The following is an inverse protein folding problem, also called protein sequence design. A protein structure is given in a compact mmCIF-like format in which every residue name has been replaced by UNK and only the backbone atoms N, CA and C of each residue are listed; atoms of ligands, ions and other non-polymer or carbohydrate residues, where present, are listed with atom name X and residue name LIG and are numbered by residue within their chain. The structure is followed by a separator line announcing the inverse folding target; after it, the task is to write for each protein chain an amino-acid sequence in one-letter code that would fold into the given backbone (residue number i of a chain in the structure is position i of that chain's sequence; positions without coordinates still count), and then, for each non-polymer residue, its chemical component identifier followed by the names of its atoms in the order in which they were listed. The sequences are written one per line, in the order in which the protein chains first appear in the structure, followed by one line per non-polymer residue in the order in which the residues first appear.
data_IF_433773255444
#
_entry.id   IF_433773255444
#
_cell.length_a   1.000
_cell.length_b   1.000
_cell.length_c   1.000
_cell.angle_alpha   90.00
_cell.angle_beta   90.00
_cell.angle_gamma   90.00
#
_symmetry.space_group_name_H-M   'P 1'
#
loop_
_entity.id
_entity.type
_entity.pdbx_description
1 polymer ?
#
# COMPACT_ATOMS: atom_id res chain seq x y z
N UNK A 1 -6.21 32.46 -43.47
CA UNK A 1 -6.44 31.36 -43.88
C UNK A 1 -4.80 30.51 -43.49
N UNK A 2 -4.99 29.05 -42.54
CA UNK A 2 -3.54 28.74 -42.62
C UNK A 2 -3.11 27.90 -43.85
N UNK A 3 -1.80 28.11 -44.14
CA UNK A 3 -1.78 27.10 -45.44
C UNK A 3 -1.91 25.71 -45.14
N UNK A 4 -2.28 25.57 -46.56
CA UNK A 4 -2.25 23.70 -46.48
C UNK A 4 -0.92 22.82 -46.22
N UNK A 5 -0.06 23.46 -45.84
CA UNK A 5 1.62 22.81 -45.61
C UNK A 5 1.39 23.20 -44.04
N UNK A 6 1.07 24.42 -43.13
CA UNK A 6 0.66 24.30 -41.90
C UNK A 6 0.19 23.33 -40.80
N UNK A 7 -1.42 22.96 -41.64
CA UNK A 7 -2.16 21.82 -41.27
C UNK A 7 -1.50 20.31 -41.73
N UNK A 8 -0.52 20.21 -42.64
CA UNK A 8 0.15 18.76 -42.74
C UNK A 8 1.44 18.85 -41.87
N UNK A 9 2.00 20.33 -41.68
CA UNK A 9 2.99 20.27 -40.57
C UNK A 9 2.38 20.00 -39.21
N UNK A 10 1.45 20.28 -38.77
CA UNK A 10 0.81 20.01 -37.33
C UNK A 10 0.31 18.74 -37.36
N UNK A 11 -0.25 18.32 -38.24
CA UNK A 11 -0.88 16.68 -38.38
C UNK A 11 0.24 15.34 -38.11
N UNK A 12 1.58 16.12 -38.86
CA UNK A 12 2.61 15.18 -38.57
C UNK A 12 3.27 15.38 -37.13
N UNK A 13 3.72 16.39 -36.51
CA UNK A 13 4.05 16.60 -35.10
C UNK A 13 3.19 15.94 -34.26
N UNK A 14 1.67 16.46 -34.23
CA UNK A 14 0.22 15.67 -33.32
C UNK A 14 0.69 14.07 -33.89
N UNK A 15 0.79 13.36 -34.77
CA UNK A 15 1.30 11.99 -35.07
C UNK A 15 2.38 11.42 -34.04
N UNK A 16 3.57 12.31 -34.33
CA UNK A 16 4.75 11.76 -33.96
C UNK A 16 4.89 11.85 -32.36
N UNK A 17 4.13 12.55 -31.84
CA UNK A 17 3.60 12.88 -30.34
C UNK A 17 3.17 12.12 -30.00
N UNK A 18 1.53 11.35 -30.29
CA UNK A 18 1.21 10.48 -30.13
C UNK A 18 2.00 9.00 -30.15
N UNK A 19 2.70 9.03 -31.58
CA UNK A 19 3.74 8.06 -31.33
C UNK A 19 4.79 7.41 -30.19
N UNK A 20 5.01 8.64 -29.67
CA UNK A 20 6.36 8.71 -28.48
C UNK A 20 5.65 8.84 -27.31
N UNK A 21 4.19 9.00 -27.19
CA UNK A 21 3.34 8.66 -25.91
C UNK A 21 3.22 7.47 -25.81
N UNK A 22 2.69 6.74 -26.95
CA UNK A 22 2.67 5.00 -26.96
C UNK A 22 3.89 4.55 -26.99
N UNK A 23 4.76 4.63 -27.22
CA UNK A 23 6.25 3.86 -26.92
C UNK A 23 6.68 3.76 -25.48
N UNK A 24 6.93 5.25 -24.77
CA UNK A 24 6.64 5.61 -23.35
C UNK A 24 5.66 4.49 -22.58
N UNK A 25 4.48 4.85 -23.07
CA UNK A 25 3.08 3.68 -22.40
C UNK A 25 3.50 2.56 -22.14
N UNK A 26 3.79 1.95 -23.49
CA UNK A 26 4.20 0.65 -23.55
C UNK A 26 5.67 -0.04 -22.74
N UNK A 27 6.70 1.03 -22.83
CA UNK A 27 7.99 0.58 -22.09
C UNK A 27 7.48 0.53 -20.30
N UNK A 28 6.85 1.64 -20.51
CA UNK A 28 6.25 1.13 -18.56
C UNK A 28 5.46 -0.25 -18.23
N UNK A 29 4.33 -0.27 -19.31
CA UNK A 29 3.87 -1.65 -18.70
C UNK A 29 4.82 -2.58 -18.80
N UNK A 30 5.83 -2.64 -19.42
CA UNK A 30 6.79 -3.47 -19.90
C UNK A 30 7.27 -3.49 -18.52
N UNK A 31 7.80 -2.40 -18.15
CA UNK A 31 8.40 -2.45 -17.11
C UNK A 31 7.81 -3.01 -15.85
N UNK A 32 6.64 -2.61 -15.35
CA UNK A 32 5.92 -3.38 -14.30
C UNK A 32 5.74 -4.58 -14.78
N UNK A 33 5.70 -5.23 -15.89
CA UNK A 33 5.53 -6.95 -16.34
C UNK A 33 6.48 -7.47 -15.83
N UNK A 34 7.89 -6.71 -16.01
CA UNK A 34 9.04 -7.06 -15.45
C UNK A 34 9.31 -7.36 -14.17
N UNK A 35 8.69 -6.36 -13.33
CA UNK A 35 8.56 -6.28 -11.70
C UNK A 35 8.02 -7.29 -11.31
N UNK A 36 6.69 -7.69 -11.99
CA UNK A 36 5.58 -8.52 -11.37
C UNK A 36 6.83 -9.99 -11.81
N UNK A 37 7.40 -9.93 -12.67
CA UNK A 37 7.72 -11.82 -13.02
C UNK A 37 8.96 -11.71 -11.94
N UNK A 38 9.24 -10.87 -11.71
CA UNK A 38 10.78 -10.87 -10.74
C UNK A 38 10.07 -11.02 -9.40
N UNK A 39 8.80 -10.19 -8.58
CA UNK A 39 8.54 -10.00 -7.42
C UNK A 39 7.46 -11.21 -7.16
N UNK A 40 7.10 -11.81 -8.18
CA UNK A 40 5.55 -12.37 -7.41
C UNK A 40 6.07 -13.58 -8.45
N UNK A 41 5.70 -15.02 -7.88
CA UNK A 41 6.06 -16.42 -7.92
C UNK A 41 4.55 -17.10 -7.90
N UNK A 42 3.85 -16.86 -7.43
CA UNK A 42 2.60 -17.53 -7.33
C UNK A 42 1.63 -17.12 -8.84
N UNK A 43 0.87 -17.74 -8.91
CA UNK A 43 -0.22 -17.40 -9.94
C UNK A 43 -1.44 -16.43 -9.46
N UNK A 44 -1.61 -16.63 -8.21
CA UNK A 44 -2.63 -15.76 -7.00
C UNK A 44 -2.35 -14.78 -6.75
N UNK A 45 -0.69 -14.41 -6.62
CA UNK A 45 -0.14 -12.93 -6.16
C UNK A 45 0.31 -12.31 -7.54
N UNK A 46 0.95 -13.07 -8.51
CA UNK A 46 0.57 -12.49 -9.65
C UNK A 46 -0.93 -11.73 -10.03
N UNK A 47 -1.68 -12.09 -9.83
CA UNK A 47 -3.20 -11.80 -10.16
C UNK A 47 -3.69 -10.91 -9.40
N UNK A 48 -3.02 -10.71 -7.85
CA UNK A 48 -3.22 -9.35 -7.33
C UNK A 48 -2.34 -8.35 -7.83
N UNK A 49 -0.99 -8.85 -8.11
CA UNK A 49 -0.41 -7.69 -8.68
C UNK A 49 -0.94 -7.14 -9.89
N UNK A 50 -1.06 -7.93 -11.03
CA UNK A 50 -2.25 -6.91 -11.71
C UNK A 50 -3.62 -6.57 -11.52
N UNK A 51 -4.02 -6.36 -10.70
CA UNK A 51 -5.04 -6.03 -10.04
C UNK A 51 -4.45 -4.89 -9.36
N UNK A 52 -3.92 -4.85 -8.46
CA UNK A 52 -2.86 -3.68 -7.85
C UNK A 52 -2.65 -2.46 -8.39
N UNK A 53 -1.63 -3.18 -10.03
CA UNK A 53 -1.66 -2.17 -10.46
C UNK A 53 -2.19 -1.80 -11.46
N UNK A 54 -4.06 -2.28 -11.98
CA UNK A 54 -4.37 -2.00 -12.69
C UNK A 54 -5.33 -0.37 -11.67
N UNK A 55 -5.30 -0.96 -10.10
CA UNK A 55 -5.93 0.11 -9.05
C UNK A 55 -5.39 1.57 -9.32
N UNK A 56 -3.94 1.22 -9.57
CA UNK A 56 -2.96 2.20 -9.05
C UNK A 56 -3.49 3.18 -10.58
N UNK A 57 -3.44 2.75 -11.54
CA UNK A 57 -3.29 3.36 -12.98
C UNK A 57 -4.77 3.79 -13.09
N UNK A 58 -5.71 2.88 -12.67
CA UNK A 58 -7.36 4.14 -12.43
C UNK A 58 -7.52 4.75 -11.87
N UNK A 59 -6.90 4.99 -10.24
CA UNK A 59 -6.66 5.83 -9.62
C UNK A 59 -6.55 7.11 -10.11
N UNK A 60 -4.87 7.28 -10.99
CA UNK A 60 -4.22 8.21 -11.25
C UNK A 60 -4.97 8.83 -12.00
N UNK A 61 -5.63 8.00 -13.30
CA UNK A 61 -6.58 7.96 -14.14
C UNK A 61 -7.86 8.76 -14.13
N UNK A 62 -8.13 8.63 -12.87
CA UNK A 62 -9.35 9.50 -12.70
C UNK A 62 -9.01 10.98 -11.94
N UNK A 63 -8.14 11.06 -11.12
CA UNK A 63 -7.58 12.16 -10.98
C UNK A 63 -7.08 13.16 -11.81
N UNK A 64 -6.12 12.77 -12.70
CA UNK A 64 -5.58 13.44 -13.46
C UNK A 64 -5.76 13.31 -14.92
N UNK A 65 -6.65 12.08 -15.69
CA UNK A 65 -7.33 11.78 -16.74
C UNK A 65 -6.16 11.57 -17.52
N UNK A 66 -4.73 11.58 -17.32
CA UNK A 66 -3.15 11.31 -18.41
C UNK A 66 -2.68 10.00 -18.75
N UNK A 67 -2.93 9.15 -19.62
CA UNK A 67 -2.36 7.47 -18.77
C UNK A 67 -0.92 7.34 -18.80
N UNK A 68 -0.56 8.44 -19.31
CA UNK A 68 0.93 8.20 -19.60
C UNK A 68 1.94 8.96 -17.91
N UNK A 69 1.07 9.98 -17.27
CA UNK A 69 1.55 10.30 -16.54
C UNK A 69 0.71 9.50 -15.23
N UNK A 70 -0.18 8.11 -15.20
CA UNK A 70 -0.76 7.79 -13.95
C UNK A 70 0.16 5.83 -14.10
N UNK A 71 0.83 5.91 -15.13
CA UNK A 71 1.62 4.74 -15.17
C UNK A 71 3.43 5.07 -14.54
N UNK A 72 3.46 6.15 -15.04
CA UNK A 72 4.92 6.64 -14.03
C UNK A 72 4.71 6.80 -12.44
N UNK A 73 3.41 7.35 -11.96
CA UNK A 73 3.21 7.43 -10.86
C UNK A 73 2.70 6.07 -9.72
N UNK A 74 2.18 5.08 -10.54
CA UNK A 74 1.86 3.86 -10.23
C UNK A 74 3.11 2.78 -10.29
N UNK A 75 4.32 3.04 -11.16
CA UNK A 75 5.62 2.49 -10.99
C UNK A 75 6.23 2.69 -10.10
N UNK A 76 6.39 4.26 -9.99
CA UNK A 76 6.89 5.19 -8.48
C UNK A 76 6.63 4.28 -7.20
N UNK A 77 5.08 4.22 -6.86
CA UNK A 77 4.60 3.82 -5.83
C UNK A 77 5.02 2.47 -5.89
N UNK A 78 4.93 1.62 -6.95
CA UNK A 78 5.54 0.06 -6.83
C UNK A 78 6.50 -0.08 -6.81
N UNK A 79 7.80 0.34 -7.06
CA UNK A 79 9.31 0.73 -6.59
C UNK A 79 9.64 1.02 -5.37
N UNK A 80 8.90 1.83 -4.78
CA UNK A 80 9.21 2.65 -3.77
C UNK A 80 8.63 1.77 -2.64
N UNK A 81 7.45 0.44 -2.68
CA UNK A 81 7.10 -0.57 -1.73
C UNK A 81 7.75 -1.22 -2.07
N UNK A 82 8.34 -1.80 -2.82
CA UNK A 82 9.32 -2.94 -2.43
C UNK A 82 10.38 -2.86 -2.02
N UNK A 83 11.26 -1.30 -2.40
CA UNK A 83 12.03 -0.85 -1.40
C UNK A 83 12.21 -1.16 -0.27
N UNK A 84 10.96 -0.45 0.29
CA UNK A 84 10.51 0.16 2.01
C UNK A 84 10.27 -1.58 1.82
N UNK A 85 9.72 -2.67 1.67
CA UNK A 85 9.33 -3.93 1.59
C UNK A 85 10.44 -4.50 2.34
N UNK A 86 11.55 -4.59 0.97
CA UNK A 86 12.62 -5.37 1.48
C UNK A 86 13.50 -4.32 2.51
N UNK A 87 13.47 -3.12 3.17
CA UNK A 87 13.99 -2.48 3.65
C UNK A 87 13.78 -3.25 5.48
N UNK A 88 12.44 -2.95 5.37
CA UNK A 88 11.69 -3.84 6.29
C UNK A 88 11.60 -5.48 6.89
N UNK A 89 11.95 -6.29 5.39
CA UNK A 89 12.65 -7.30 5.59
C UNK A 89 13.88 -7.67 6.53
N UNK A 90 15.03 -6.69 5.63
CA UNK A 90 15.71 -7.28 5.97
C UNK A 90 16.33 -6.73 7.56
N UNK A 91 15.21 -6.04 8.03
CA UNK A 91 15.66 -5.19 9.43
C UNK A 91 14.58 -6.27 10.44
N UNK A 92 13.72 -6.42 10.32
CA UNK A 92 12.50 -6.96 10.93
C UNK A 92 12.16 -8.52 10.68
N UNK A 93 12.59 -8.89 9.73
CA UNK A 93 12.29 -10.36 9.05
C UNK A 93 10.60 -10.07 9.00
N UNK A 94 10.71 -9.22 8.12
CA UNK A 94 8.65 -8.91 7.89
C UNK A 94 8.69 -8.08 6.56
N UNK A 95 7.63 -8.14 6.17
CA UNK A 95 7.28 -7.52 4.73
C UNK A 95 6.29 -6.24 5.03
N UNK A 96 5.92 -5.41 4.56
CA UNK A 96 5.10 -4.39 4.41
C UNK A 96 3.88 -4.79 4.34
N UNK A 97 3.08 -4.27 5.32
CA UNK A 97 1.59 -4.42 5.35
C UNK A 97 1.25 -2.89 5.74
N UNK A 98 -0.44 -3.34 5.49
CA UNK A 98 -1.63 -1.73 5.11
C UNK A 98 -1.72 -1.40 6.86
N UNK A 99 -0.64 -2.20 7.71
CA UNK A 99 -0.81 -2.07 9.45
C UNK A 99 0.02 -1.05 9.34
N UNK A 100 0.59 -0.75 8.77
CA UNK A 100 2.21 -0.07 8.97
C UNK A 100 1.83 1.33 8.02
N UNK A 101 0.86 1.12 7.39
CA UNK A 101 0.34 3.03 6.92
C UNK A 101 -0.81 3.49 8.07
N UNK A 102 -1.69 2.72 8.38
CA UNK A 102 -2.58 3.06 9.76
C UNK A 102 -1.78 3.52 11.18
N UNK A 103 -0.60 3.05 11.21
CA UNK A 103 0.03 3.54 12.66
C UNK A 103 1.11 4.46 12.10
N UNK A 104 0.88 4.71 11.51
CA UNK A 104 2.80 5.65 11.00
C UNK A 104 2.22 6.83 11.40
N UNK A 105 2.52 8.03 12.49
CA UNK A 105 2.26 9.02 13.14
C UNK A 105 3.59 10.11 12.69
N UNK A 106 3.76 11.22 12.86
CA UNK A 106 4.84 12.26 12.60
C UNK A 106 6.04 11.84 13.48
N UNK A 107 5.98 11.35 14.80
CA UNK A 107 7.21 11.39 15.34
C UNK A 107 7.69 10.23 15.30
N UNK A 108 7.36 9.10 14.48
CA UNK A 108 7.41 7.66 13.84
C UNK A 108 8.22 8.36 12.85
N UNK A 109 7.74 9.22 11.71
CA UNK A 109 7.94 9.11 10.60
C UNK A 109 9.22 9.94 10.81
N UNK A 110 9.62 11.08 11.45
CA UNK A 110 10.67 11.83 12.16
C UNK A 110 11.60 10.89 12.74
N UNK A 111 11.58 9.76 13.49
CA UNK A 111 12.56 8.81 14.07
C UNK A 111 12.63 7.89 13.30
N UNK A 112 12.34 7.55 12.37
CA UNK A 112 12.45 6.65 10.93
C UNK A 112 13.62 7.60 9.91
N UNK A 113 13.19 8.95 9.35
CA UNK A 113 14.03 9.88 9.02
C UNK A 113 15.63 9.91 9.63
N UNK A 114 15.67 10.25 11.27
CA UNK A 114 17.03 10.36 11.79
C UNK A 114 17.65 9.02 11.62
N UNK A 115 16.69 7.68 11.79
CA UNK A 115 17.52 6.39 12.07
C UNK A 115 18.35 5.72 10.42
N UNK A 116 17.08 6.33 9.43
CA UNK A 116 17.35 5.50 8.21
C UNK A 116 17.52 6.50 7.06
N UNK A 117 18.70 7.60 8.01
CA UNK A 117 18.77 8.96 6.79
C UNK A 117 19.27 8.50 5.54
N UNK A 118 19.98 7.21 5.53
CA UNK A 118 20.34 7.57 4.57
C UNK A 118 19.80 6.91 2.88
N UNK A 119 18.79 5.45 3.86
CA UNK A 119 18.12 5.59 2.98
C UNK A 119 16.65 6.46 2.79
N UNK A 120 16.66 7.22 3.39
CA UNK A 120 15.42 8.21 3.17
C UNK A 120 16.24 9.37 1.84
N UNK A 121 16.91 9.52 2.33
CA UNK A 121 18.45 10.08 0.69
C UNK A 121 18.34 9.47 -0.43
N UNK A 122 18.39 8.21 -0.88
CA UNK A 122 17.94 7.45 -1.67
C UNK A 122 16.88 7.75 -2.05
N UNK A 123 15.75 7.59 -1.25
CA UNK A 123 14.23 7.77 -1.56
C UNK A 123 13.81 9.60 -2.12
N UNK A 124 14.57 10.06 -1.45
CA UNK A 124 13.90 11.70 -1.86
C UNK A 124 14.62 11.71 -2.98
N UNK A 125 16.16 11.13 -3.05
CA UNK A 125 16.88 11.66 -4.38
C UNK A 125 15.99 10.86 -5.80
N UNK A 126 15.43 9.50 -6.21
CA UNK A 126 15.42 8.80 -6.87
C UNK A 126 13.42 9.46 -7.14
N UNK A 127 12.65 10.43 -5.69
CA UNK A 127 11.42 10.73 -6.38
C UNK A 127 11.87 12.19 -6.94
N UNK A 128 13.06 12.42 -6.32
CA UNK A 128 13.68 14.20 -6.97
C UNK A 128 14.53 13.96 -8.46
N UNK A 129 14.43 13.01 -9.02
CA UNK A 129 14.72 12.50 -10.10
C UNK A 129 13.78 12.31 -11.13
N UNK A 130 12.71 11.47 -10.59
CA UNK A 130 11.12 10.95 -11.04
C UNK A 130 10.40 12.26 -11.73
N UNK A 131 10.55 13.44 -10.36
CA UNK A 131 9.89 14.86 -10.89
C UNK A 131 10.41 15.19 -11.93
N UNK A 132 11.38 15.77 -12.79
CA UNK A 132 11.89 16.38 -14.10
C UNK A 132 11.60 15.36 -14.92
N UNK A 133 11.16 13.44 -15.02
CA UNK A 133 10.96 13.15 -16.17
C UNK A 133 9.48 12.81 -16.02
N UNK A 134 8.77 13.20 -14.88
CA UNK A 134 6.84 13.28 -14.50
C UNK A 134 6.88 14.55 -15.24
N UNK A 135 7.45 15.69 -15.46
CA UNK A 135 6.96 17.04 -16.05
C UNK A 135 7.36 16.93 -17.17
N UNK A 136 7.97 16.04 -18.08
CA UNK A 136 9.08 16.21 -19.15
C UNK A 136 7.73 15.44 -20.06
N UNK A 137 7.01 14.14 -19.50
CA UNK A 137 6.51 13.02 -20.05
C UNK A 137 4.79 13.91 -19.87
N UNK A 138 4.69 14.82 -18.91
CA UNK A 138 3.43 15.50 -18.82
C UNK A 138 3.47 16.31 -20.03
N UNK A 139 4.10 16.94 -20.57
CA UNK A 139 4.18 18.01 -21.19
C UNK A 139 3.75 17.24 -23.18
N UNK A 140 4.45 15.96 -23.02
CA UNK A 140 4.35 14.99 -24.23
C UNK A 140 2.67 14.38 -24.18
N UNK A 141 1.90 14.08 -23.04
CA UNK A 141 1.02 13.14 -22.98
C UNK A 141 -0.05 13.78 -23.62
N UNK A 142 -0.64 13.48 -25.12
CA UNK A 142 -1.72 13.72 -25.74
C UNK A 142 -3.02 12.42 -25.46
N UNK A 143 -3.06 11.75 -24.59
CA UNK A 143 -3.95 10.94 -24.30
C UNK A 143 -4.85 11.57 -23.45
N UNK A 144 -6.45 11.55 -23.79
CA UNK A 144 -7.44 11.94 -22.48
C UNK A 144 -8.10 10.77 -22.28
N UNK A 145 -8.60 10.53 -21.06
CA UNK A 145 -9.86 9.45 -21.08
C UNK A 145 -10.48 10.15 -19.67
N UNK A 146 -12.18 9.96 -20.51
CA UNK A 146 -12.99 10.03 -19.60
C UNK A 146 -13.04 9.50 -18.47
N UNK A 147 -13.54 10.63 -17.16
CA UNK A 147 -13.04 9.67 -15.71
C UNK A 147 -14.19 8.50 -15.36
N UNK A 148 -15.42 8.79 -15.77
CA UNK A 148 -16.49 7.93 -15.83
C UNK A 148 -15.78 6.23 -15.96
N UNK A 149 -15.01 6.28 -17.36
CA UNK A 149 -14.09 5.14 -17.44
C UNK A 149 -13.41 4.32 -16.72
N UNK A 150 -12.72 5.67 -16.13
CA UNK A 150 -11.53 5.69 -14.87
C UNK A 150 -12.07 4.71 -13.86
N UNK A 151 -13.18 5.22 -13.44
CA UNK A 151 -13.87 5.27 -11.89
C UNK A 151 -14.47 3.72 -11.92
N UNK A 152 -14.97 3.44 -13.26
CA UNK A 152 -15.33 2.31 -13.68
C UNK A 152 -14.65 0.89 -13.57
N UNK A 153 -13.55 1.49 -13.67
CA UNK A 153 -12.22 0.83 -13.70
C UNK A 153 -11.38 -0.02 -12.85
N UNK A 154 -11.68 1.58 -11.53
CA UNK A 154 -10.95 1.19 -10.65
C UNK A 154 -12.12 0.85 -9.43
N UNK A 155 -13.29 0.72 -9.68
CA UNK A 155 -14.41 -0.24 -9.04
C UNK A 155 -13.62 -1.62 -9.56
N UNK A 156 -14.01 -1.55 -10.25
CA UNK A 156 -14.58 -3.25 -10.92
C UNK A 156 -12.83 -4.15 -10.71
N UNK A 157 -11.50 -3.29 -10.49
CA UNK A 157 -10.20 -3.80 -10.03
C UNK A 157 -10.34 -4.07 -8.58
N UNK A 158 -10.73 -2.96 -7.52
CA UNK A 158 -10.76 -3.23 -6.13
C UNK A 158 -12.12 -4.19 -6.07
N UNK A 159 -13.01 -4.16 -6.82
CA UNK A 159 -13.97 -5.47 -6.35
C UNK A 159 -13.34 -6.67 -6.48
N UNK A 160 -12.74 -6.94 -7.53
CA UNK A 160 -11.59 -7.82 -7.83
C UNK A 160 -10.75 -8.26 -7.18
N UNK A 161 -9.93 -7.71 -6.87
CA UNK A 161 -8.72 -7.75 -5.82
C UNK A 161 -9.70 -7.95 -4.59
N UNK A 162 -10.66 -7.24 -3.95
CA UNK A 162 -11.45 -7.78 -2.60
C UNK A 162 -12.08 -9.21 -2.60
N UNK A 163 -12.51 -9.66 -3.55
CA UNK A 163 -12.89 -11.02 -4.16
C UNK A 163 -12.05 -12.08 -3.93
N UNK A 164 -10.78 -11.32 -4.41
CA UNK A 164 -9.50 -12.40 -4.69
C UNK A 164 -9.01 -12.76 -3.32
N UNK A 165 -8.95 -11.76 -2.91
CA UNK A 165 -8.04 -11.76 -1.10
C UNK A 165 -9.25 -12.37 -0.26
N UNK A 166 -10.23 -12.44 0.24
CA UNK A 166 -11.52 -12.97 0.01
C UNK A 166 -11.73 -14.64 0.10
N UNK A 167 -11.94 -15.55 -0.84
CA UNK A 167 -11.57 -16.34 -1.59
C UNK A 167 -10.27 -17.14 -1.55
N UNK A 168 -9.02 -16.57 -1.14
CA UNK A 168 -7.76 -17.11 -1.10
C UNK A 168 -7.09 -15.82 -0.27
N UNK A 169 -7.12 -16.63 1.21
CA UNK A 169 -6.79 -15.98 2.18
C UNK A 169 -5.09 -15.87 2.18
N UNK A 170 -4.30 -14.57 2.81
CA UNK A 170 -2.80 -15.15 2.95
C UNK A 170 -2.47 -16.20 4.07
N UNK A 171 -1.15 -16.95 3.84
CA UNK A 171 -0.74 -17.49 5.27
C UNK A 171 0.28 -16.41 5.73
N UNK A 172 -0.28 -16.35 7.28
CA UNK A 172 0.23 -16.32 8.08
C UNK A 172 1.81 -15.56 8.46
N UNK A 173 2.70 -16.95 8.04
CA UNK A 173 3.78 -17.14 8.13
C UNK A 173 4.04 -16.48 6.07
N UNK A 174 3.79 -16.40 5.52
CA UNK A 174 4.20 -15.60 4.29
C UNK A 174 4.26 -13.70 4.76
N UNK A 175 3.97 -13.50 5.98
CA UNK A 175 4.82 -12.36 6.09
C UNK A 175 6.19 -11.97 6.56
N UNK A 176 6.65 -13.59 7.00
CA UNK A 176 8.17 -13.11 7.10
C UNK A 176 8.74 -13.44 5.89
N UNK A 177 8.71 -13.89 4.25
CA UNK A 177 9.14 -14.76 3.39
C UNK A 177 9.72 -13.30 2.12
N UNK A 178 11.07 -13.48 2.33
CA UNK A 178 11.30 -11.61 1.10
C UNK A 178 10.75 -12.32 -0.37
N UNK A 179 9.58 -12.91 -0.63
CA UNK A 179 8.93 -12.83 -1.64
C UNK A 179 7.13 -11.87 -2.06
N UNK A 180 6.89 -11.49 -3.15
CA UNK A 180 5.70 -11.18 -2.69
C UNK A 180 5.20 -10.11 -2.64
N UNK A 181 6.03 -9.11 -2.54
CA UNK A 181 6.06 -7.93 -2.26
C UNK A 181 4.39 -6.55 -2.18
N UNK A 182 4.22 -7.00 -3.28
CA UNK A 182 2.89 -5.75 -3.81
C UNK A 182 1.47 -6.90 -3.38
N UNK A 183 1.80 -7.89 -3.88
CA UNK A 183 0.45 -8.97 -3.49
C UNK A 183 -0.06 -8.70 -1.95
N UNK A 184 1.31 -9.26 -1.54
CA UNK A 184 0.92 -8.88 0.82
C UNK A 184 0.54 -8.05 0.66
N UNK A 185 0.74 -6.68 0.49
CA UNK A 185 0.50 -5.92 0.85
C UNK A 185 -0.85 -4.94 0.52
N UNK A 186 -1.25 -5.36 -0.70
CA UNK A 186 -2.28 -4.63 -1.50
C UNK A 186 -3.75 -6.10 -0.88
N UNK A 187 -3.34 -7.18 -0.46
CA UNK A 187 -4.45 -8.48 0.26
C UNK A 187 -4.28 -8.13 1.60
N UNK A 188 -3.16 -7.44 2.45
CA UNK A 188 -3.47 -6.92 3.50
C UNK A 188 -4.35 -5.88 4.15
N UNK A 189 -4.60 -5.51 2.79
CA UNK A 189 -6.15 -4.20 2.60
C UNK A 189 -7.05 -4.63 3.21
N UNK A 190 -7.47 -5.88 2.63
CA UNK A 190 -8.54 -6.58 2.63
C UNK A 190 -9.14 -7.10 4.46
N UNK A 191 -7.77 -8.00 4.63
CA UNK A 191 -7.70 -8.57 5.96
C UNK A 191 -8.17 -7.16 6.78
N UNK A 192 -7.29 -6.20 6.87
CA UNK A 192 -7.36 -4.83 7.87
C UNK A 192 -8.27 -4.20 7.81
N UNK A 193 -9.64 -3.99 6.43
CA UNK A 193 -10.70 -4.05 6.05
C UNK A 193 -11.91 -4.80 7.03
N UNK A 194 -11.64 -6.15 6.78
CA UNK A 194 -12.38 -7.18 7.54
C UNK A 194 -12.28 -7.17 8.91
N UNK A 195 -10.89 -7.02 9.89
CA UNK A 195 -10.98 -6.75 10.90
C UNK A 195 -11.40 -5.36 11.83
N UNK A 196 -11.22 -4.41 10.99
CA UNK A 196 -11.75 -3.23 11.62
C UNK A 196 -13.24 -3.28 11.48
N UNK A 197 -14.19 -3.74 10.40
CA UNK A 197 -15.32 -4.02 10.48
C UNK A 197 -16.03 -5.18 11.32
N UNK A 198 -15.16 -6.05 12.25
CA UNK A 198 -15.81 -7.00 12.96
C UNK A 198 -15.75 -6.29 14.13
N UNK A 199 -14.84 -5.50 14.53
CA UNK A 199 -14.10 -5.20 15.62
C UNK A 199 -13.28 -6.10 16.30
N UNK A 200 -12.78 -6.74 15.26
CA UNK A 200 -11.54 -7.98 15.79
C UNK A 200 -9.86 -7.17 16.35
N UNK A 201 -9.91 -6.14 16.21
CA UNK A 201 -8.42 -5.76 16.15
C UNK A 201 -8.07 -5.22 18.18
N UNK A 202 -9.18 -4.83 18.55
CA UNK A 202 -9.49 -5.01 20.02
C UNK A 202 -10.64 -5.80 20.66
N UNK A 203 -10.51 -7.39 20.45
CA UNK A 203 -11.42 -8.13 21.16
C UNK A 203 -10.97 -7.77 22.74
N UNK A 204 -12.45 -7.07 23.49
CA UNK A 204 -12.25 -7.10 24.62
C UNK A 204 -13.14 -8.68 25.23
N UNK A 205 -12.87 -9.17 25.79
CA UNK A 205 -13.38 -10.93 26.54
C UNK A 205 -14.71 -10.25 26.90
N UNK A 206 -15.77 -10.48 26.69
CA UNK A 206 -17.45 -9.95 27.56
C UNK A 206 -17.49 -10.55 28.32
N UNK A 207 -17.00 -12.07 29.30
CA UNK A 207 -16.73 -11.64 30.41
C UNK A 207 -15.68 -10.74 31.36
N UNK A 208 -15.10 -10.34 30.68
CA UNK A 208 -14.16 -9.24 31.38
C UNK A 208 -15.38 -7.77 31.70
N UNK A 209 -16.02 -7.49 31.48
CA UNK A 209 -16.58 -6.31 31.63
C UNK A 209 -17.25 -6.35 32.60
N UNK A 210 -17.19 -7.86 33.31
CA UNK A 210 -17.53 -7.99 35.18
C UNK A 210 -16.73 -7.84 35.81
N UNK A 211 -15.18 -8.33 35.02
CA UNK A 211 -14.03 -7.96 36.43
C UNK A 211 -13.36 -6.90 36.43
N UNK A 212 -13.05 -6.32 34.64
CA UNK A 212 -12.31 -5.34 34.47
C UNK A 212 -13.41 -3.91 34.22
N UNK A 213 -13.45 -3.40 35.68
CA UNK A 213 -14.60 -1.91 35.36
C UNK A 213 -13.87 -1.19 34.71
N UNK A 214 -13.93 -1.39 32.94
CA UNK A 214 -13.79 -0.31 32.23
C UNK A 214 -15.22 0.47 32.82
N UNK A 215 -15.11 1.43 33.77
CA UNK A 215 -16.41 2.22 34.47
C UNK A 215 -16.85 3.48 33.30
N UNK A 216 -17.99 3.23 32.31
CA UNK A 216 -18.26 4.56 31.53
C UNK A 216 -17.37 5.68 31.60
N UNK A 217 -16.51 5.97 31.28
CA UNK A 217 -16.20 7.29 31.14
C UNK A 217 -15.97 7.98 33.35
N UNK A 218 -15.80 7.41 33.86
CA UNK A 218 -14.79 8.19 35.11
C UNK A 218 -14.71 9.53 34.65
N UNK A 219 -14.44 10.68 35.08
CA UNK A 219 -14.43 11.84 35.19
C UNK A 219 -12.87 11.45 35.28
N UNK A 220 -12.26 12.34 34.10
CA UNK A 220 -10.94 11.96 34.34
C UNK A 220 -10.45 13.19 35.76
N UNK A 221 -10.56 12.58 36.55
CA UNK A 221 -9.46 13.33 38.23
C UNK A 221 -8.20 13.22 37.64
N UNK A 222 -7.86 14.21 37.60
CA UNK A 222 -6.15 14.65 36.73
C UNK A 222 -5.23 14.30 37.72
N UNK A 223 -5.83 14.43 39.39
CA UNK A 223 -5.08 14.32 40.62
C UNK A 223 -4.59 12.99 41.09
N UNK A 224 -5.05 12.12 40.45
CA UNK A 224 -4.91 10.84 41.14
C UNK A 224 -3.80 9.85 40.48
N UNK A 225 -3.00 9.20 41.46
CA UNK A 225 -2.13 8.36 40.36
C UNK A 225 -2.20 7.54 39.41
N UNK A 226 -1.77 7.77 38.45
CA UNK A 226 -2.47 6.71 37.52
C UNK A 226 -2.56 5.12 37.92
N UNK A 227 -3.52 4.14 37.49
CA UNK A 227 -3.36 2.59 38.03
C UNK A 227 -1.90 2.08 37.03
N UNK A 228 -1.10 1.37 37.88
CA UNK A 228 -0.16 0.95 36.77
C UNK A 228 -0.74 0.25 35.89
N UNK A 229 -0.78 0.09 34.48
CA UNK A 229 -1.05 -0.68 33.64
C UNK A 229 0.07 -1.56 33.27
N UNK A 230 -0.11 -2.90 33.99
CA UNK A 230 1.25 -4.05 33.51
C UNK A 230 0.14 -4.58 31.68
N UNK A 231 1.26 -4.32 30.70
CA UNK A 231 1.02 -5.01 29.54
C UNK A 231 2.23 -5.92 29.43
N UNK A 232 1.56 -7.36 29.88
CA UNK A 232 1.90 -8.86 29.08
C UNK A 232 1.69 -8.70 27.62
N UNK A 233 3.12 -8.80 27.21
CA UNK A 233 3.10 -8.72 25.53
C UNK A 233 2.86 -10.31 25.44
N UNK A 234 2.00 -11.16 25.10
CA UNK A 234 1.77 -12.75 24.82
C UNK A 234 2.95 -13.31 23.63
N UNK A 235 3.68 -12.73 23.68
CA UNK A 235 4.87 -13.19 22.58
C UNK A 235 6.20 -13.85 23.39
N UNK A 236 6.11 -14.28 24.43
CA UNK A 236 6.77 -14.91 25.32
C UNK A 236 6.14 -16.53 25.17
N UNK A 237 7.11 -17.40 24.81
CA UNK A 237 6.95 -18.80 25.07
C UNK A 237 6.44 -19.16 26.25
N UNK A 238 6.27 -18.84 27.34
CA UNK A 238 5.96 -18.33 28.49
C UNK A 238 5.07 -18.43 28.86
N UNK A 239 3.76 -20.40 29.19
CA UNK A 239 2.73 -20.36 29.86
C UNK A 239 2.00 -19.17 30.61
N UNK A 240 1.21 -18.40 30.36
CA UNK A 240 0.72 -17.33 31.39
C UNK A 240 -0.64 -18.29 32.15
N UNK A 241 -0.11 -19.78 32.40
CA UNK A 241 -1.13 -20.39 33.53
C UNK A 241 0.68 -20.74 34.88
N UNK A 242 1.66 -20.85 34.39
CA UNK A 242 2.27 -20.73 35.42
C UNK A 242 2.64 -19.34 36.00
N UNK A 243 1.81 -18.24 35.94
CA UNK A 243 2.04 -17.01 36.24
C UNK A 243 1.22 -17.23 38.05
N UNK A 244 1.63 -16.91 38.99
CA UNK A 244 0.94 -17.01 40.33
C UNK A 244 -0.23 -15.79 40.47
N UNK A 245 -1.83 -15.75 40.74
CA UNK A 245 -2.69 -14.75 40.28
C UNK A 245 -2.63 -14.29 39.02
N UNK A 246 -2.75 -14.70 38.00
CA UNK A 246 -3.28 -14.83 36.57
C UNK A 246 -4.13 -15.76 36.58
N UNK A 247 -5.53 -14.71 35.44
CA UNK A 247 -6.84 -15.94 35.60
C UNK A 247 -6.47 -15.85 33.95
N UNK A 248 -6.40 -17.10 33.04
CA UNK A 248 -6.31 -17.27 32.25
C UNK A 248 -8.02 -17.75 31.37
N UNK A 249 -8.44 -17.53 30.49
CA UNK A 249 -10.00 -18.07 29.75
C UNK A 249 -9.65 -19.74 29.87
N UNK A 250 -10.63 -20.66 29.83
CA UNK A 250 -10.87 -22.20 29.55
C UNK A 250 -10.23 -22.34 28.24
N UNK A 251 -9.32 -23.16 27.87
CA UNK A 251 -8.36 -23.35 27.02
C UNK A 251 -7.70 -22.36 26.39
N UNK A 252 -6.95 -21.66 27.55
CA UNK A 252 -5.71 -21.47 27.36
C UNK A 252 -4.68 -22.31 27.11
#
# INVERSE_FOLDING_TARGET
MPTALTDLRNRLAANRRRAVSLVFLAALHLAAFGILLWSEDEPTARAAFLLAWGVLNFFWLALLRRPLTSAVLSLAFVVILIVLSQFKHSTLMMTASVVDLMLIDFATFLFFVKVNFGLVLKLALAVALTIPLWLVLWRVDAFRLRRSWAVLGLLVCLAALAALSLAVPTDREDEFFPHQYISKFVRSVAVAAVDLSTGAVLEADPASIDRLNLAAGASCQVARKLPHIVMLFDESSFDATMMPSISVPPNY
#
